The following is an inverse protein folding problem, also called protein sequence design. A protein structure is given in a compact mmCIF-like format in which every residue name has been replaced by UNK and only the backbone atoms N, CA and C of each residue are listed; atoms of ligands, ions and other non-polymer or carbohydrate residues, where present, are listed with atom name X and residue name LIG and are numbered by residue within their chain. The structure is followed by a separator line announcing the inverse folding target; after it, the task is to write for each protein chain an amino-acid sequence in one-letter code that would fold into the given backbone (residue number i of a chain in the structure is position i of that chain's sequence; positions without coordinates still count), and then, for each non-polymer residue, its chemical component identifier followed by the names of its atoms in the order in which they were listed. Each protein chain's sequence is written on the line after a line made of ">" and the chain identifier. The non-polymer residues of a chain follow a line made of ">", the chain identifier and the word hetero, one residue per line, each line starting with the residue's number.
data_IF_191059632164
#
_entry.id   IF_191059632164
#
_cell.length_a   1.000
_cell.length_b   1.000
_cell.length_c   1.000
_cell.angle_alpha   90.00
_cell.angle_beta   90.00
_cell.angle_gamma   90.00
#
_symmetry.space_group_name_H-M   'P 1'
#
loop_
_entity.id
_entity.type
_entity.pdbx_description
1 polymer ?
#
# COMPACT_ATOMS: atom_id res chain seq x y z
N UNK A 1 17.37 -19.70 26.98
CA UNK A 1 17.51 -20.82 27.99
C UNK A 1 16.45 -20.63 29.04
N UNK A 2 15.80 -21.16 29.57
CA UNK A 2 15.00 -21.00 30.47
C UNK A 2 15.83 -20.87 32.18
N UNK A 3 15.49 -20.40 33.18
CA UNK A 3 15.92 -19.80 34.80
C UNK A 3 16.90 -21.21 34.81
N UNK A 4 15.69 -22.65 35.17
CA UNK A 4 16.32 -23.65 35.22
C UNK A 4 17.53 -24.17 34.97
N UNK A 5 17.73 -23.99 33.87
CA UNK A 5 18.24 -25.13 32.80
C UNK A 5 19.54 -24.10 33.02
N UNK A 6 19.68 -22.67 33.43
CA UNK A 6 21.03 -21.69 33.64
C UNK A 6 21.14 -22.04 34.99
N UNK A 7 20.39 -22.21 36.05
CA UNK A 7 20.75 -22.82 37.78
C UNK A 7 21.44 -23.94 38.01
N UNK A 8 20.46 -25.31 37.03
CA UNK A 8 20.98 -26.45 36.94
C UNK A 8 22.54 -26.45 36.56
N UNK A 9 22.74 -26.02 35.70
CA UNK A 9 24.12 -25.84 34.84
C UNK A 9 25.07 -25.06 35.87
N UNK A 10 24.68 -23.87 36.49
CA UNK A 10 25.62 -23.30 37.66
C UNK A 10 25.73 -24.61 38.84
N UNK A 11 24.95 -25.35 38.81
CA UNK A 11 24.85 -25.82 40.33
C UNK A 11 26.04 -27.53 39.77
N UNK A 12 25.70 -27.53 38.67
CA UNK A 12 26.54 -28.46 37.91
C UNK A 12 28.18 -28.15 37.87
N UNK A 13 28.62 -26.83 38.04
CA UNK A 13 29.56 -26.59 37.98
C UNK A 13 30.59 -26.48 39.12
N UNK A 14 29.63 -26.16 40.33
CA UNK A 14 30.68 -26.44 41.59
C UNK A 14 30.58 -27.59 42.30
N UNK A 15 31.77 -27.54 42.79
CA UNK A 15 32.40 -28.82 43.43
C UNK A 15 31.24 -29.53 44.49
N UNK A 16 31.00 -30.80 44.19
CA UNK A 16 30.11 -31.53 44.84
C UNK A 16 30.59 -31.87 46.12
N UNK A 17 31.71 -31.27 46.92
CA UNK A 17 32.03 -31.02 48.06
C UNK A 17 30.76 -29.85 48.91
N UNK A 18 30.42 -29.24 48.43
CA UNK A 18 29.34 -28.56 48.89
C UNK A 18 28.17 -28.85 48.73
N UNK A 19 27.22 -28.53 49.67
CA UNK A 19 26.12 -28.49 49.92
C UNK A 19 25.03 -27.86 48.74
N UNK A 20 24.39 -28.31 47.69
CA UNK A 20 23.36 -28.10 46.51
C UNK A 20 22.35 -28.33 46.71
N UNK A 21 21.48 -28.59 48.24
CA UNK A 21 20.30 -28.68 48.24
C UNK A 21 19.57 -27.39 48.29
N UNK A 22 17.92 -27.26 47.80
CA UNK A 22 17.47 -26.41 47.94
C UNK A 22 17.18 -25.99 49.10
N UNK A 23 17.21 -24.63 49.60
CA UNK A 23 17.55 -23.86 50.81
C UNK A 23 18.67 -23.98 51.49
N UNK A 24 20.18 -24.29 50.72
CA UNK A 24 21.01 -24.50 51.13
C UNK A 24 22.08 -23.19 50.57
N UNK A 25 22.63 -22.51 51.46
CA UNK A 25 23.53 -21.38 51.17
C UNK A 25 23.57 -21.44 49.56
N UNK A 26 24.52 -22.38 48.64
CA UNK A 26 24.98 -22.42 47.65
C UNK A 26 24.02 -22.26 46.95
N UNK A 27 22.21 -22.92 46.75
CA UNK A 27 21.53 -22.82 46.30
C UNK A 27 21.14 -21.56 45.99
N UNK A 28 21.11 -20.89 46.90
CA UNK A 28 19.70 -19.89 47.00
C UNK A 28 20.57 -18.17 46.32
N UNK A 29 22.39 -18.38 46.42
CA UNK A 29 22.42 -17.61 45.64
C UNK A 29 22.71 -18.17 44.83
N UNK A 30 22.82 -18.95 43.81
CA UNK A 30 23.39 -19.50 42.79
C UNK A 30 21.96 -19.24 41.79
N UNK A 31 20.80 -19.32 43.07
CA UNK A 31 19.34 -19.17 42.04
C UNK A 31 19.15 -17.63 41.96
N UNK A 32 19.90 -16.39 43.03
CA UNK A 32 20.00 -15.01 42.90
C UNK A 32 20.61 -14.70 41.02
N UNK A 33 22.09 -15.35 41.29
CA UNK A 33 22.45 -14.91 40.31
C UNK A 33 21.94 -15.57 38.94
N UNK A 34 21.38 -16.73 38.87
CA UNK A 34 20.30 -17.28 37.41
C UNK A 34 19.73 -16.39 37.36
N UNK A 35 18.36 -15.66 38.40
CA UNK A 35 18.01 -14.85 37.88
C UNK A 35 18.41 -13.59 37.13
N UNK A 36 19.57 -13.01 37.85
CA UNK A 36 20.19 -11.75 37.11
C UNK A 36 21.03 -12.43 35.82
N UNK A 37 21.52 -13.43 35.60
CA UNK A 37 22.07 -13.96 34.11
C UNK A 37 20.92 -14.39 33.47
N UNK A 38 19.77 -15.04 33.47
CA UNK A 38 18.31 -14.96 32.58
C UNK A 38 17.96 -13.85 31.92
N UNK A 39 17.84 -12.57 32.80
CA UNK A 39 17.53 -11.39 32.57
C UNK A 39 18.48 -10.84 31.46
N UNK A 40 19.94 -11.04 31.64
CA UNK A 40 21.07 -10.77 30.86
C UNK A 40 20.83 -11.79 29.42
N UNK A 41 20.76 -12.51 29.72
CA UNK A 41 20.51 -13.75 28.57
C UNK A 41 19.20 -13.82 27.41
N UNK A 42 18.03 -12.79 28.17
CA UNK A 42 17.15 -12.63 27.52
C UNK A 42 17.32 -11.21 26.71
N UNK A 43 17.70 -10.19 27.11
CA UNK A 43 18.29 -8.82 26.33
C UNK A 43 19.16 -9.62 25.34
N UNK A 44 20.22 -9.89 26.03
CA UNK A 44 20.79 -10.56 24.59
C UNK A 44 20.50 -11.32 23.11
N UNK A 45 19.61 -12.40 23.90
CA UNK A 45 18.55 -12.69 22.75
C UNK A 45 17.86 -11.48 21.99
N UNK A 46 17.37 -10.47 22.57
CA UNK A 46 16.53 -9.77 21.99
C UNK A 46 17.66 -8.67 20.77
N UNK A 47 18.75 -8.54 21.57
CA UNK A 47 19.71 -8.26 20.28
C UNK A 47 20.03 -8.96 19.33
N UNK A 48 20.41 -10.08 19.40
CA UNK A 48 20.83 -11.17 18.38
C UNK A 48 19.29 -11.20 17.67
N UNK A 49 18.47 -11.07 17.80
CA UNK A 49 17.05 -11.46 17.28
C UNK A 49 16.82 -9.99 16.20
N UNK A 50 17.17 -8.87 17.10
CA UNK A 50 17.50 -7.40 16.12
C UNK A 50 18.47 -7.32 14.96
N UNK A 51 19.72 -8.06 14.57
CA UNK A 51 20.48 -8.31 13.96
C UNK A 51 19.96 -9.10 12.29
N UNK A 52 18.29 -9.63 12.52
CA UNK A 52 18.34 -10.29 11.31
C UNK A 52 16.52 -8.49 11.23
N UNK A 53 16.98 -8.35 9.66
CA UNK A 53 16.24 -7.27 9.53
C UNK A 53 14.73 -7.95 9.18
N UNK A 54 14.85 -9.48 8.97
CA UNK A 54 13.62 -9.79 9.00
C UNK A 54 12.20 -9.84 10.00
N UNK A 55 12.90 -9.60 11.70
CA UNK A 55 12.36 -9.51 12.79
C UNK A 55 12.13 -7.70 13.35
N UNK A 56 12.98 -7.02 12.80
CA UNK A 56 12.87 -5.51 12.45
C UNK A 56 11.04 -5.33 12.27
N UNK A 57 10.64 -4.16 12.79
CA UNK A 57 9.55 -3.58 12.60
C UNK A 57 9.48 -2.60 13.06
N UNK A 58 8.67 -1.12 11.93
CA UNK A 58 8.49 0.29 12.73
C UNK A 58 9.70 0.90 12.62
N UNK A 59 10.21 1.84 13.37
CA UNK A 59 11.31 3.03 13.57
C UNK A 59 12.93 2.70 13.42
N UNK A 60 12.45 0.80 14.10
CA UNK A 60 13.98 -0.29 14.42
C UNK A 60 14.44 -0.30 12.59
N UNK A 61 13.20 -1.36 11.84
CA UNK A 61 12.90 -1.41 10.72
C UNK A 61 13.93 0.20 10.17
N UNK A 62 13.15 1.15 9.62
CA UNK A 62 13.28 1.93 8.96
C UNK A 62 14.96 2.88 8.58
N UNK A 63 15.16 2.80 10.35
CA UNK A 63 16.37 3.46 10.58
C UNK A 63 17.36 2.62 10.15
N UNK A 64 17.11 0.80 10.54
CA UNK A 64 18.14 -0.01 9.63
C UNK A 64 18.37 0.21 8.28
N UNK A 65 17.21 0.17 7.57
CA UNK A 65 17.10 -0.10 6.08
C UNK A 65 17.76 1.45 5.35
N UNK A 66 17.68 2.38 5.89
CA UNK A 66 18.13 3.47 5.93
C UNK A 66 19.72 3.89 6.04
N UNK A 67 20.20 3.25 7.21
CA UNK A 67 21.68 3.12 7.44
C UNK A 67 22.87 1.92 6.64
N UNK A 68 21.76 1.30 5.84
CA UNK A 68 22.44 0.26 5.16
C UNK A 68 22.06 0.45 3.29
N UNK A 69 21.65 1.27 3.45
CA UNK A 69 20.55 1.19 1.48
C UNK A 69 20.51 2.39 1.17
N UNK A 70 20.78 3.49 2.39
CA UNK A 70 19.88 4.97 2.06
C UNK A 70 18.00 5.23 1.67
N UNK A 71 17.90 3.91 1.92
CA UNK A 71 16.33 3.80 1.49
C UNK A 71 15.64 5.12 2.81
N UNK A 72 14.77 5.81 2.48
CA UNK A 72 13.98 6.25 3.07
C UNK A 72 12.12 5.87 3.07
N UNK A 73 11.86 5.95 4.35
CA UNK A 73 10.28 5.04 4.41
C UNK A 73 9.24 6.45 3.70
N UNK A 74 8.67 5.67 2.71
CA UNK A 74 7.65 6.90 2.13
C UNK A 74 6.26 7.03 3.63
N UNK A 75 5.92 8.39 3.63
CA UNK A 75 5.14 8.40 4.65
C UNK A 75 3.53 8.74 3.50
N UNK A 76 2.40 8.87 4.53
CA UNK A 76 1.42 9.14 3.76
C UNK A 76 1.21 10.33 3.18
N UNK A 77 0.42 10.63 2.27
CA UNK A 77 0.46 11.72 1.51
C UNK A 77 -0.68 11.52 1.44
N UNK A 78 -1.38 12.98 1.88
CA UNK A 78 -2.65 13.89 1.67
C UNK A 78 -3.27 13.80 0.15
N UNK A 79 -4.35 13.35 0.22
CA UNK A 79 -5.49 13.12 -1.00
C UNK A 79 -5.15 15.04 -1.38
N UNK A 80 -5.26 15.37 -2.85
CA UNK A 80 -5.39 16.62 -3.19
C UNK A 80 -5.86 16.73 -4.56
N UNK A 81 -7.00 17.47 -5.04
CA UNK A 81 -7.61 17.74 -5.88
C UNK A 81 -8.02 19.06 -6.50
N UNK A 82 -8.62 19.23 -8.11
CA UNK A 82 -8.55 20.82 -7.89
C UNK A 82 -10.63 20.46 -7.82
N UNK A 83 -11.30 21.60 -7.27
CA UNK A 83 -12.91 21.63 -7.27
C UNK A 83 -13.34 23.00 -7.94
N UNK A 84 -14.78 22.66 -8.62
CA UNK A 84 -15.20 23.61 -9.00
C UNK A 84 -16.15 24.23 -7.60
N UNK A 85 -16.10 25.33 -7.80
CA UNK A 85 -17.33 26.61 -7.20
C UNK A 85 -17.95 27.26 -8.22
N UNK A 86 -18.95 27.16 -7.12
CA UNK A 86 -19.81 28.42 -8.15
C UNK A 86 -20.91 29.32 -6.77
N UNK A 87 -20.94 30.73 -7.20
CA UNK A 87 -21.02 31.50 -6.31
C UNK A 87 -21.00 32.86 -7.34
N UNK A 88 -20.91 33.85 -6.06
CA UNK A 88 -20.74 35.36 -6.91
C UNK A 88 -19.71 36.12 -7.31
N UNK A 89 -20.18 36.67 -8.56
CA UNK A 89 -18.71 36.64 -9.40
C UNK A 89 -17.88 37.98 -8.34
N UNK A 90 -16.25 37.78 -9.34
CA UNK A 90 -15.00 37.85 -8.14
C UNK A 90 -15.05 38.24 -6.53
N UNK A 91 -16.26 36.60 -5.93
CA UNK A 91 -15.60 36.54 -4.90
C UNK A 91 -14.65 35.74 -4.49
N UNK A 92 -13.36 36.39 -3.52
CA UNK A 92 -12.86 35.40 -3.19
C UNK A 92 -12.92 34.46 -2.41
N UNK A 93 -12.12 33.18 -2.31
CA UNK A 93 -12.35 32.00 -1.20
C UNK A 93 -10.80 32.18 -0.68
N UNK A 94 -11.05 32.25 1.10
CA UNK A 94 -9.75 32.24 1.42
C UNK A 94 -8.95 31.19 1.28
N UNK A 95 -7.53 31.41 1.64
CA UNK A 95 -6.54 29.91 2.22
C UNK A 95 -7.41 29.05 2.69
N UNK A 96 -7.01 27.70 3.23
CA UNK A 96 -7.60 26.92 4.25
C UNK A 96 -9.05 27.32 4.56
N UNK A 97 -9.86 27.62 3.53
CA UNK A 97 -11.30 27.43 3.55
C UNK A 97 -11.89 25.78 3.32
N UNK A 98 -12.62 25.78 4.14
CA UNK A 98 -13.15 24.31 4.70
C UNK A 98 -14.15 23.49 3.76
N UNK A 99 -14.06 22.68 3.19
CA UNK A 99 -14.90 21.93 2.18
C UNK A 99 -15.48 20.10 2.61
N UNK A 100 -16.12 19.46 2.61
CA UNK A 100 -16.27 18.29 2.94
C UNK A 100 -17.22 17.34 2.05
N UNK A 101 -16.71 16.25 1.80
CA UNK A 101 -17.21 14.93 1.50
C UNK A 101 -17.84 13.87 2.80
N UNK A 102 -19.36 14.15 3.06
CA UNK A 102 -19.58 13.43 4.39
C UNK A 102 -18.83 14.25 5.13
N UNK A 103 -18.16 13.09 5.97
CA UNK A 103 -17.05 13.36 7.30
C UNK A 103 -15.67 13.81 7.20
N UNK A 104 -15.48 13.56 5.52
CA UNK A 104 -13.90 14.28 5.26
C UNK A 104 -14.43 15.28 4.95
N UNK A 105 -12.68 15.70 5.60
CA UNK A 105 -12.90 17.34 5.23
C UNK A 105 -11.54 18.00 4.69
N UNK A 106 -11.67 19.05 3.66
CA UNK A 106 -10.91 19.40 3.17
C UNK A 106 -10.31 21.01 2.77
N UNK A 107 -9.19 21.19 2.75
CA UNK A 107 -8.49 22.52 3.16
C UNK A 107 -8.21 23.08 1.91
N UNK A 108 -8.64 24.16 1.31
CA UNK A 108 -8.10 24.91 0.09
C UNK A 108 -6.69 25.39 0.40
N UNK A 109 -5.74 25.04 -0.53
CA UNK A 109 -4.52 25.21 -0.65
C UNK A 109 -4.11 27.02 -0.66
N UNK A 110 -4.79 27.20 -1.31
CA UNK A 110 -4.64 28.60 -2.36
C UNK A 110 -5.85 29.84 -2.10
N UNK A 111 -6.09 30.89 -1.85
CA UNK A 111 -7.08 31.75 -1.94
C UNK A 111 -7.12 31.84 -3.67
N UNK A 112 -8.74 31.68 -3.93
CA UNK A 112 -8.88 31.84 -5.24
C UNK A 112 -10.12 32.48 -5.01
N UNK A 113 -9.94 33.21 -6.64
CA UNK A 113 -11.58 34.62 -6.90
C UNK A 113 -12.20 33.51 -8.11
N UNK A 114 -13.55 33.77 -8.18
CA UNK A 114 -14.41 33.60 -8.42
C UNK A 114 -14.78 34.31 -9.88
N UNK A 115 -14.49 33.47 -11.51
CA UNK A 115 -14.74 34.45 -12.41
C UNK A 115 -16.17 35.25 -12.49
N UNK A 116 -16.38 36.29 -13.68
CA UNK A 116 -17.43 36.72 -13.95
C UNK A 116 -18.75 36.45 -14.07
N UNK A 117 -18.71 34.84 -13.93
CA UNK A 117 -19.64 33.59 -14.76
C UNK A 117 -20.23 33.10 -13.13
N UNK A 118 -19.34 33.87 -11.89
CA UNK A 118 -19.28 33.17 -10.73
C UNK A 118 -18.66 31.79 -10.48
N UNK A 119 -17.70 31.11 -11.19
CA UNK A 119 -17.10 29.75 -11.24
C UNK A 119 -15.80 29.91 -11.11
N UNK A 120 -15.25 29.35 -10.13
CA UNK A 120 -13.75 29.52 -10.12
C UNK A 120 -13.42 27.69 -10.03
N UNK A 121 -12.09 27.63 -9.97
CA UNK A 121 -11.42 26.29 -9.36
C UNK A 121 -10.36 27.10 -8.10
N UNK A 122 -10.55 25.62 -7.23
CA UNK A 122 -9.42 26.37 -6.26
C UNK A 122 -8.58 24.61 -5.82
N UNK A 123 -7.61 24.74 -5.70
CA UNK A 123 -6.69 23.37 -5.48
C UNK A 123 -6.83 23.08 -3.96
N UNK A 124 -7.54 21.66 -3.63
CA UNK A 124 -7.64 21.21 -1.82
C UNK A 124 -6.69 20.46 -1.73
N UNK A 125 -6.95 20.29 0.09
CA UNK A 125 -6.40 18.84 0.39
C UNK A 125 -6.97 18.49 1.65
N UNK A 126 -7.07 16.97 1.57
CA UNK A 126 -7.79 16.22 2.81
C UNK A 126 -6.50 16.63 4.21
N UNK A 127 -7.57 17.13 5.19
CA UNK A 127 -7.03 17.23 6.47
C UNK A 127 -6.29 16.11 6.79
N UNK A 128 -6.73 15.05 6.66
CA UNK A 128 -6.15 13.42 7.04
C UNK A 128 -5.43 13.12 5.73
N UNK A 129 -3.93 12.49 6.33
CA UNK A 129 -3.70 11.69 4.99
C UNK A 129 -3.68 10.43 4.71
N UNK A 130 -3.63 9.50 3.91
CA UNK A 130 -3.73 8.44 3.47
C UNK A 130 -5.29 8.39 2.77
N UNK A 131 -5.74 7.10 2.21
CA UNK A 131 -6.56 6.94 1.53
C UNK A 131 -8.11 7.13 2.03
N UNK A 132 -7.94 7.82 3.10
CA UNK A 132 -9.29 8.11 3.64
C UNK A 132 -9.63 9.14 2.74
N UNK A 133 -8.57 10.23 2.14
CA UNK A 133 -8.93 11.22 1.53
C UNK A 133 -10.04 11.11 0.28
N UNK A 134 -9.59 9.72 -0.35
CA UNK A 134 -9.95 9.25 -1.62
C UNK A 134 -11.31 9.28 -1.87
N UNK A 135 -12.23 9.88 -2.82
CA UNK A 135 -13.26 9.70 -3.03
C UNK A 135 -14.11 10.44 -4.56
N UNK A 136 -15.18 9.50 -4.50
CA UNK A 136 -15.46 9.58 -5.89
C UNK A 136 -15.83 11.03 -6.58
N UNK A 137 -16.22 10.61 -7.72
CA UNK A 137 -16.84 12.41 -8.59
C UNK A 137 -17.94 12.76 -7.90
N UNK A 138 -17.89 14.30 -7.29
CA UNK A 138 -19.18 14.80 -7.32
C UNK A 138 -19.37 14.71 -5.56
N UNK A 139 -18.34 14.19 -4.75
CA UNK A 139 -18.09 13.56 -3.28
C UNK A 139 -18.19 14.81 -2.38
N UNK A 140 -17.13 15.89 -2.88
CA UNK A 140 -17.16 17.17 -2.63
C UNK A 140 -17.85 18.04 -2.62
N UNK A 141 -18.91 18.22 -1.68
CA UNK A 141 -20.61 18.84 -1.90
C UNK A 141 -20.60 19.82 -1.30
N UNK A 142 -20.28 19.81 0.16
CA UNK A 142 -20.73 20.39 1.06
C UNK A 142 -19.28 21.72 1.88
N UNK A 143 -20.35 22.56 2.80
CA UNK A 143 -19.83 23.49 3.25
C UNK A 143 -19.78 23.00 4.89
N UNK A 144 -18.82 22.90 5.42
CA UNK A 144 -18.78 22.67 7.20
C UNK A 144 -18.81 23.99 7.77
N UNK A 145 -18.33 25.06 7.00
CA UNK A 145 -18.10 26.59 7.51
C UNK A 145 -18.67 27.26 6.22
N UNK A 146 -19.62 28.12 6.24
CA UNK A 146 -20.17 29.03 5.67
C UNK A 146 -19.06 29.74 4.95
N UNK A 147 -18.96 29.76 3.50
CA UNK A 147 -18.17 30.88 2.87
C UNK A 147 -18.58 31.47 2.35
N UNK A 148 -19.07 32.54 2.26
CA UNK A 148 -19.35 34.28 1.81
C UNK A 148 -19.87 33.93 0.38
N UNK A 149 -20.79 34.13 -0.10
CA UNK A 149 -20.54 34.60 -1.48
C UNK A 149 -20.45 33.14 -2.41
N UNK A 150 -20.37 32.12 -1.31
CA UNK A 150 -19.96 30.85 -3.05
C UNK A 150 -21.68 29.71 -1.51
N UNK A 151 -22.04 29.10 -3.17
CA UNK A 151 -22.98 28.84 -3.51
C UNK A 151 -23.02 27.00 -3.52
N UNK A 152 -22.00 26.58 -3.82
CA UNK A 152 -21.73 24.96 -4.09
C UNK A 152 -20.36 24.83 -4.87
N UNK A 153 -19.70 23.46 -4.43
CA UNK A 153 -18.65 23.33 -4.64
C UNK A 153 -19.50 21.71 -5.42
N UNK A 154 -18.51 21.15 -6.56
CA UNK A 154 -18.13 19.66 -6.99
C UNK A 154 -16.87 19.46 -7.06
N UNK A 155 -16.17 18.05 -7.12
CA UNK A 155 -14.86 17.76 -7.51
C UNK A 155 -15.53 17.24 -9.21
N UNK A 156 -14.96 17.82 -10.05
CA UNK A 156 -15.28 17.30 -11.27
C UNK A 156 -14.27 15.48 -12.01
N UNK A 157 -13.24 15.43 -10.92
CA UNK A 157 -12.87 14.33 -10.80
C UNK A 157 -12.48 13.48 -9.53
N UNK A 158 -12.24 11.70 -9.47
CA UNK A 158 -12.31 11.49 -8.55
C UNK A 158 -11.29 11.65 -7.90
N UNK A 159 -10.72 11.62 -6.64
CA UNK A 159 -9.83 11.75 -6.07
C UNK A 159 -9.06 10.40 -5.47
N UNK A 160 -7.92 9.76 -6.09
CA UNK A 160 -7.14 8.60 -6.31
C UNK A 160 -5.78 9.16 -5.41
N UNK A 161 -5.35 10.30 -5.18
CA UNK A 161 -3.92 10.10 -4.54
C UNK A 161 -3.41 10.60 -3.31
N UNK A 162 -4.45 10.26 -2.24
CA UNK A 162 -4.42 9.93 -0.78
C UNK A 162 -3.42 8.47 -0.70
N UNK A 163 -2.23 8.11 -0.26
CA UNK A 163 -1.64 6.75 -0.32
C UNK A 163 -1.65 6.44 1.46
N UNK A 164 -1.10 5.61 1.84
CA UNK A 164 -0.97 5.13 3.23
C UNK A 164 0.39 5.06 3.36
N UNK A 165 0.91 5.17 4.46
CA UNK A 165 2.22 4.69 5.11
C UNK A 165 2.95 3.61 4.43
N UNK A 166 3.99 4.10 4.18
CA UNK A 166 4.82 2.41 3.31
C UNK A 166 4.80 1.32 4.62
N UNK A 167 4.09 0.42 4.63
CA UNK A 167 4.25 -1.29 5.17
C UNK A 167 5.83 -1.44 5.51
N UNK A 168 5.77 -2.24 7.10
CA UNK A 168 6.80 -3.02 7.19
C UNK A 168 7.43 -4.02 5.97
N UNK A 169 6.70 -4.47 5.60
CA UNK A 169 6.66 -5.25 4.47
C UNK A 169 7.01 -4.94 2.94
N UNK A 170 6.72 -3.92 2.78
CA UNK A 170 7.03 -3.41 1.59
C UNK A 170 8.33 -2.05 1.60
N UNK A 171 8.55 -1.86 2.90
CA UNK A 171 9.91 -1.20 2.75
C UNK A 171 11.20 -2.32 3.03
N UNK A 172 10.72 -3.33 3.68
CA UNK A 172 11.59 -4.54 3.64
C UNK A 172 11.89 -5.62 2.26
N UNK A 173 10.93 -5.44 1.57
CA UNK A 173 10.84 -5.55 0.24
C UNK A 173 11.68 -4.39 -1.31
N UNK A 174 11.66 -3.99 -0.88
CA UNK A 174 12.34 -2.72 -1.48
C UNK A 174 13.58 -2.57 -0.74
N UNK A 175 14.21 -2.66 0.46
CA UNK A 175 15.57 -2.87 0.33
C UNK A 175 16.30 -4.39 0.38
N UNK A 176 15.51 -5.23 0.02
CA UNK A 176 16.11 -6.62 -0.36
C UNK A 176 15.91 -6.83 -1.79
N UNK A 177 15.23 -5.89 -2.59
CA UNK A 177 15.18 -5.71 -3.85
C UNK A 177 16.42 -4.30 -4.25
N UNK A 178 16.90 -3.75 -3.64
CA UNK A 178 17.82 -3.14 -3.70
C UNK A 178 19.40 -3.83 -3.73
N UNK A 179 18.90 -4.59 -2.87
CA UNK A 179 20.52 -5.89 -2.23
C UNK A 179 20.75 -6.67 -3.53
N UNK A 180 19.89 -7.16 -3.74
CA UNK A 180 19.83 -8.89 -5.14
C UNK A 180 19.24 -7.97 -6.06
N UNK A 181 18.87 -6.83 -6.65
CA UNK A 181 18.91 -6.12 -7.97
C UNK A 181 19.25 -4.93 -8.18
N UNK A 182 20.39 -4.79 -8.04
CA UNK A 182 21.04 -3.32 -7.94
C UNK A 182 20.65 -2.68 -9.25
N UNK A 183 19.66 -1.68 -9.34
CA UNK A 183 20.04 -0.56 -10.48
C UNK A 183 21.68 -0.52 -10.71
N UNK A 184 22.34 -0.62 -12.17
CA UNK A 184 23.45 -0.52 -12.84
C UNK A 184 23.47 -0.30 -13.90
N UNK A 185 23.91 1.17 -14.63
CA UNK A 185 23.83 1.77 -15.46
C UNK A 185 23.01 1.71 -16.36
N UNK A 186 21.97 2.07 -16.00
CA UNK A 186 20.34 2.32 -16.63
C UNK A 186 20.24 0.84 -17.39
N UNK A 187 20.50 -0.53 -16.06
CA UNK A 187 20.09 -1.74 -16.71
C UNK A 187 18.23 -1.54 -16.12
N UNK A 188 16.80 -2.34 -16.59
CA UNK A 188 15.95 -2.16 -16.51
C UNK A 188 15.61 -2.37 -15.07
N UNK A 189 16.46 -2.91 -13.87
CA UNK A 189 15.92 -2.28 -12.84
C UNK A 189 16.41 -1.17 -11.87
N UNK A 190 17.10 -0.06 -13.06
CA UNK A 190 17.55 0.85 -12.40
C UNK A 190 16.23 1.87 -12.75
N UNK A 191 15.73 1.49 -14.00
CA UNK A 191 14.54 2.19 -14.17
C UNK A 191 12.94 1.98 -13.19
N UNK A 192 13.51 0.84 -13.06
CA UNK A 192 12.34 0.25 -11.86
C UNK A 192 12.39 0.55 -10.52
N UNK A 193 13.86 0.86 -10.11
CA UNK A 193 14.14 1.74 -8.60
C UNK A 193 13.59 3.31 -8.63
N UNK A 194 14.06 4.23 -9.98
CA UNK A 194 13.44 5.43 -10.01
C UNK A 194 12.37 5.33 -10.15
N UNK A 195 11.50 4.93 -10.78
CA UNK A 195 10.41 4.86 -10.58
C UNK A 195 9.51 4.51 -9.36
N UNK A 196 10.21 3.43 -8.42
CA UNK A 196 9.38 3.18 -7.38
C UNK A 196 10.58 4.39 -6.21
N UNK A 197 11.01 5.31 -6.69
CA UNK A 197 11.18 6.41 -5.57
C UNK A 197 10.27 7.39 -5.54
N UNK A 198 9.48 7.58 -6.86
CA UNK A 198 8.08 8.64 -6.84
C UNK A 198 7.22 8.08 -5.54
N UNK A 199 6.93 8.57 -4.64
CA UNK A 199 5.48 8.87 -3.73
C UNK A 199 4.37 8.45 -4.56
N UNK A 200 3.49 7.53 -4.70
CA UNK A 200 2.47 7.10 -4.97
C UNK A 200 2.50 5.78 -5.81
N UNK A 201 3.85 5.89 -6.41
CA UNK A 201 4.45 4.21 -7.42
C UNK A 201 3.80 2.91 -6.41
N UNK A 202 3.25 2.10 -7.21
CA UNK A 202 3.07 0.93 -6.11
C UNK A 202 4.15 -0.09 -6.92
N UNK A 203 3.58 -1.06 -8.24
CA UNK A 203 4.43 -1.33 -8.79
C UNK A 203 4.78 -1.12 -9.89
N UNK A 204 5.72 -1.23 -10.68
CA UNK A 204 6.69 -1.24 -11.90
C UNK A 204 7.11 -2.25 -12.82
N UNK A 205 6.77 -2.39 -14.44
CA UNK A 205 7.15 -3.20 -15.03
C UNK A 205 8.16 -2.84 -16.18
N UNK A 206 9.37 -2.90 -16.44
CA UNK A 206 10.46 -2.29 -17.51
C UNK A 206 10.55 -3.07 -18.57
N UNK A 207 10.14 -2.66 -19.76
CA UNK A 207 10.37 -3.22 -21.42
C UNK A 207 11.49 -2.48 -21.85
N UNK A 208 12.82 -3.47 -21.86
CA UNK A 208 13.81 -2.82 -22.42
C UNK A 208 14.06 -3.17 -23.91
N UNK A 209 13.74 -2.37 -25.20
CA UNK A 209 13.79 -2.28 -26.02
C UNK A 209 12.96 -2.47 -27.15
N UNK A 210 11.54 -1.86 -26.20
CA UNK A 210 10.15 -2.24 -26.70
C UNK A 210 9.89 -1.29 -28.11
N UNK A 211 10.66 -0.21 -28.55
CA UNK A 211 10.74 0.44 -29.52
C UNK A 211 12.03 0.74 -30.55
N UNK A 212 12.92 -0.26 -30.33
CA UNK A 212 14.17 -0.34 -30.90
C UNK A 212 14.77 0.06 -29.89
N UNK A 213 16.20 0.12 -30.40
CA UNK A 213 17.37 0.54 -29.70
C UNK A 213 17.63 1.56 -29.10
N UNK A 214 18.28 1.50 -27.79
CA UNK A 214 18.00 2.77 -26.80
C UNK A 214 16.42 3.03 -26.03
N UNK A 215 15.60 2.49 -26.27
CA UNK A 215 14.35 2.39 -25.56
C UNK A 215 13.85 1.99 -24.48
N UNK A 216 13.30 2.61 -23.63
CA UNK A 216 12.80 1.75 -22.68
C UNK A 216 11.36 2.33 -21.98
N UNK A 217 10.36 1.56 -22.05
CA UNK A 217 8.96 1.25 -21.49
C UNK A 217 8.57 1.01 -19.87
N UNK A 218 8.29 1.91 -19.36
CA UNK A 218 8.18 1.79 -17.84
C UNK A 218 6.55 2.29 -17.41
N UNK A 219 6.06 0.98 -17.00
CA UNK A 219 4.54 0.66 -17.07
C UNK A 219 4.27 0.94 -15.55
N UNK A 220 3.53 2.02 -14.96
CA UNK A 220 3.55 1.83 -13.59
C UNK A 220 1.81 1.65 -12.87
N UNK A 221 2.30 1.18 -12.20
CA UNK A 221 0.93 1.46 -10.98
C UNK A 221 0.30 1.88 -9.60
N UNK A 222 -0.37 2.71 -9.60
CA UNK A 222 -0.26 3.34 -8.04
C UNK A 222 -0.37 2.24 -6.95
N UNK A 223 0.26 3.20 -5.80
CA UNK A 223 0.27 2.48 -4.63
C UNK A 223 -0.91 1.64 -4.22
N UNK A 224 -1.78 1.87 -4.56
CA UNK A 224 -3.31 1.20 -4.46
C UNK A 224 -3.60 0.30 -5.77
N UNK A 225 -2.52 -0.17 -6.24
CA UNK A 225 -2.27 -1.08 -7.24
C UNK A 225 -4.06 -0.47 -8.20
N UNK A 226 -3.93 0.53 -8.56
CA UNK A 226 -4.64 0.98 -9.65
C UNK A 226 -3.93 1.54 -10.46
N UNK A 227 -5.20 2.13 -11.81
CA UNK A 227 -4.95 2.66 -13.05
C UNK A 227 -3.84 4.17 -12.34
N UNK A 228 -2.75 4.32 -12.70
CA UNK A 228 -2.36 6.09 -12.21
C UNK A 228 -2.70 7.18 -12.58
N UNK A 229 -2.97 7.96 -12.06
CA UNK A 229 -3.02 9.35 -12.18
C UNK A 229 -2.01 9.78 -13.64
N UNK A 230 -2.47 10.97 -14.39
CA UNK A 230 -1.77 11.43 -15.33
C UNK A 230 -0.90 11.96 -14.90
N UNK A 231 -0.67 12.98 -13.30
CA UNK A 231 0.07 13.62 -12.58
C UNK A 231 1.16 12.60 -11.97
N UNK A 232 0.78 11.78 -11.45
CA UNK A 232 2.30 10.63 -10.85
C UNK A 232 2.48 9.89 -12.51
N UNK A 233 2.27 9.53 -13.56
CA UNK A 233 3.08 9.08 -14.89
C UNK A 233 4.00 10.05 -15.40
N UNK A 234 3.57 11.56 -14.98
CA UNK A 234 4.24 12.78 -15.53
C UNK A 234 5.48 13.25 -14.18
N UNK A 235 5.17 12.84 -12.74
CA UNK A 235 5.97 12.77 -11.83
C UNK A 235 7.24 11.96 -11.75
N UNK A 236 6.75 10.63 -12.42
CA UNK A 236 7.74 9.70 -12.73
C UNK A 236 8.41 9.38 -13.82
N UNK A 237 8.27 10.34 -14.69
CA UNK A 237 8.93 10.81 -16.15
C UNK A 237 9.66 11.89 -15.93
N UNK A 238 9.67 12.80 -15.20
CA UNK A 238 10.30 13.89 -14.66
C UNK A 238 11.78 13.67 -13.66
N UNK A 239 11.28 12.55 -12.79
CA UNK A 239 12.39 11.67 -12.01
C UNK A 239 13.19 10.93 -12.90
N UNK A 240 12.69 10.34 -13.99
CA UNK A 240 13.49 9.13 -14.53
C UNK A 240 13.88 9.98 -15.69
N UNK A 241 14.08 11.17 -16.45
CA UNK A 241 14.69 12.38 -16.95
C UNK A 241 15.98 12.56 -16.27
N UNK A 242 15.11 12.90 -14.79
CA UNK A 242 16.93 13.66 -14.35
C UNK A 242 17.75 12.72 -13.91
N UNK A 243 17.58 11.34 -14.00
CA UNK A 243 18.34 10.34 -13.85
C UNK A 243 19.41 9.49 -14.59
N UNK A 244 18.80 8.94 -15.55
CA UNK A 244 19.10 8.45 -16.98
C UNK A 244 20.27 8.70 -17.47
N UNK A 245 20.56 7.65 -17.49
CA UNK A 245 21.82 8.04 -19.01
C UNK A 245 21.74 8.58 -20.29
N UNK A 246 22.64 9.45 -20.91
CA UNK A 246 22.88 10.37 -22.14
C UNK A 246 22.16 9.15 -23.20
N UNK A 247 21.21 10.16 -23.96
CA UNK A 247 21.09 8.86 -25.28
C UNK A 247 19.85 8.02 -24.94
N UNK A 248 19.51 7.21 -23.50
CA UNK A 248 18.51 6.68 -23.59
C UNK A 248 16.68 7.47 -23.85
N UNK A 249 15.98 6.89 -24.61
CA UNK A 249 14.56 7.13 -24.72
C UNK A 249 13.74 6.37 -23.90
N UNK A 250 13.17 7.25 -22.96
CA UNK A 250 12.04 6.88 -21.89
C UNK A 250 10.43 7.06 -22.15
N UNK A 251 10.01 6.02 -22.36
CA UNK A 251 8.45 6.04 -21.82
C UNK A 251 8.15 5.48 -20.75
N UNK A 252 6.89 6.57 -20.11
CA UNK A 252 6.46 6.30 -18.76
C UNK A 252 4.93 6.11 -18.64
N UNK A 253 4.09 5.26 -18.87
CA UNK A 253 2.89 4.76 -18.75
C UNK A 253 2.11 4.23 -17.89
N UNK A 254 1.13 4.47 -17.28
CA UNK A 254 -0.26 3.62 -16.35
C UNK A 254 -0.71 2.25 -17.09
N UNK A 255 -0.12 1.11 -16.44
CA UNK A 255 -1.19 -0.09 -16.77
C UNK A 255 -2.38 0.05 -17.53
N UNK A 256 -2.85 -0.48 -18.54
CA UNK A 256 -4.34 -0.63 -18.49
C UNK A 256 -5.02 -1.84 -17.89
N UNK A 257 -6.29 -1.10 -17.57
CA UNK A 257 -7.26 -2.33 -16.81
C UNK A 257 -7.74 -3.51 -17.40
N UNK A 258 -7.75 -4.66 -17.15
CA UNK A 258 -8.65 -5.81 -17.96
C UNK A 258 -9.85 -6.07 -16.76
N UNK A 259 -10.55 -5.47 -16.72
CA UNK A 259 -12.10 -5.94 -16.53
C UNK A 259 -12.29 -7.37 -16.25
N UNK A 260 -12.57 -7.68 -14.94
CA UNK A 260 -12.95 -9.26 -14.35
C UNK A 260 -14.16 -9.36 -14.14
N UNK A 261 -14.83 -9.42 -14.97
CA UNK A 261 -16.62 -9.56 -14.46
C UNK A 261 -17.16 -11.00 -13.96
N UNK A 262 -17.73 -11.11 -12.57
CA UNK A 262 -17.47 -12.55 -11.71
C UNK A 262 -19.07 -12.13 -12.01
N UNK A 263 -19.35 -13.33 -12.39
CA UNK A 263 -20.95 -14.26 -12.54
C UNK A 263 -20.92 -15.42 -12.00
N UNK A 264 -21.25 -15.68 -10.65
CA UNK A 264 -21.49 -16.69 -9.63
C UNK A 264 -22.91 -16.88 -8.82
N UNK A 265 -22.86 -18.09 -8.84
CA UNK A 265 -24.49 -18.85 -8.39
C UNK A 265 -24.17 -18.93 -6.63
N UNK A 266 -24.89 -18.59 -5.85
CA UNK A 266 -23.77 -18.96 -4.21
C UNK A 266 -24.97 -19.19 -3.71
N UNK A 267 -24.95 -20.03 -2.53
CA UNK A 267 -25.45 -20.86 -1.47
C UNK A 267 -24.95 -20.25 -0.40
N UNK A 268 -25.90 -19.47 0.49
CA UNK A 268 -25.37 -18.61 1.85
C UNK A 268 -26.19 -19.22 3.12
N UNK A 269 -25.15 -19.06 4.02
CA UNK A 269 -26.06 -19.40 5.11
C UNK A 269 -27.21 -18.65 5.62
N UNK A 270 -28.34 -19.83 6.34
CA UNK A 270 -29.15 -19.20 7.19
C UNK A 270 -28.74 -18.34 7.82
N UNK A 271 -29.52 -16.55 7.98
CA UNK A 271 -29.04 -15.76 8.46
C UNK A 271 -28.23 -14.42 8.23
N UNK A 272 -28.01 -14.29 7.32
CA UNK A 272 -26.77 -13.41 6.77
C UNK A 272 -27.87 -12.62 5.83
N UNK A 273 -26.96 -11.32 5.74
CA UNK A 273 -27.82 -10.35 4.78
C UNK A 273 -26.65 -10.22 3.44
N UNK A 274 -27.07 -10.86 2.23
CA UNK A 274 -26.93 -11.39 0.98
C UNK A 274 -25.48 -9.76 0.53
N UNK A 275 -25.72 -8.84 1.58
CA UNK A 275 -25.15 -7.25 1.14
C UNK A 275 -24.15 -7.63 1.51
N UNK A 276 -24.28 -8.21 3.17
CA UNK A 276 -22.56 -7.67 3.77
C UNK A 276 -21.48 -9.05 3.29
N UNK A 277 -21.95 -9.99 2.56
CA UNK A 277 -20.97 -10.90 1.54
C UNK A 277 -20.59 -10.42 0.62
N UNK A 278 -21.86 -10.05 -0.15
CA UNK A 278 -21.25 -9.22 -1.38
C UNK A 278 -20.41 -8.49 -1.00
N UNK A 279 -20.03 -7.08 -0.24
CA UNK A 279 -19.30 -6.34 0.03
C UNK A 279 -17.47 -7.40 0.61
N UNK A 280 -17.88 -8.18 1.54
CA UNK A 280 -16.66 -8.98 1.42
C UNK A 280 -16.10 -10.04 0.40
N UNK A 281 -17.06 -10.56 -0.52
CA UNK A 281 -16.36 -10.85 -1.84
C UNK A 281 -16.13 -10.29 -2.61
N UNK A 282 -16.44 -9.02 -2.70
CA UNK A 282 -16.04 -8.01 -4.03
C UNK A 282 -14.46 -7.53 -3.46
N UNK A 283 -13.92 -7.01 -1.73
CA UNK A 283 -13.16 -7.15 -1.09
C UNK A 283 -11.71 -8.06 -1.37
N UNK A 284 -12.29 -9.21 -1.07
CA UNK A 284 -11.25 -10.64 -1.24
C UNK A 284 -10.70 -10.84 -2.68
N UNK A 285 -11.68 -10.84 -3.46
CA UNK A 285 -11.74 -10.78 -4.97
C UNK A 285 -10.75 -9.77 -5.53
N UNK A 286 -10.82 -8.34 -5.38
CA UNK A 286 -10.08 -7.21 -5.29
C UNK A 286 -8.92 -7.19 -4.72
N UNK A 287 -8.66 -8.04 -3.64
CA UNK A 287 -7.20 -7.93 -2.92
C UNK A 287 -6.49 -9.56 -3.72
N UNK A 288 -7.06 -10.36 -4.37
CA UNK A 288 -6.61 -11.15 -5.18
C UNK A 288 -5.93 -10.64 -6.54
N UNK A 289 -6.71 -9.98 -7.24
CA UNK A 289 -6.27 -9.60 -8.29
C UNK A 289 -5.20 -8.28 -8.43
N UNK A 290 -5.49 -7.37 -7.46
CA UNK A 290 -4.17 -6.52 -7.00
C UNK A 290 -2.84 -7.48 -6.80
N UNK A 291 -2.88 -8.79 -6.18
CA UNK A 291 -2.06 -9.25 -5.95
C UNK A 291 -1.30 -9.95 -7.08
N UNK A 292 -1.80 -10.34 -8.70
CA UNK A 292 -1.65 -10.71 -9.80
C UNK A 292 -1.21 -9.20 -10.60
N UNK A 293 -0.93 -8.13 -10.23
CA UNK A 293 -0.56 -7.17 -11.28
C UNK A 293 1.09 -7.22 -11.26
N UNK A 294 1.34 -7.56 -12.78
CA UNK A 294 2.55 -7.68 -12.89
C UNK A 294 3.62 -9.19 -12.00
N UNK A 295 2.55 -9.76 -11.94
CA UNK A 295 3.36 -10.88 -10.99
C UNK A 295 2.29 -12.52 -11.78
N UNK A 296 1.71 -12.32 -12.21
CA UNK A 296 1.12 -13.29 -12.78
C UNK A 296 0.63 -12.83 -14.34
N UNK A 297 0.68 -14.13 -15.73
CA UNK A 297 -0.06 -13.64 -16.93
C UNK A 297 -1.44 -13.99 -16.90
N UNK A 298 -2.49 -14.61 -15.86
CA UNK A 298 -3.47 -14.92 -15.94
C UNK A 298 -4.13 -14.82 -14.60
N UNK A 299 -5.64 -14.61 -14.79
CA UNK A 299 -6.21 -14.86 -13.96
C UNK A 299 -7.13 -16.17 -13.65
N UNK A 300 -6.99 -16.76 -12.66
CA UNK A 300 -7.20 -18.39 -12.04
C UNK A 300 -8.50 -18.04 -11.85
N UNK A 301 -9.53 -18.77 -12.89
CA UNK A 301 -10.83 -18.96 -11.97
C UNK A 301 -10.95 -20.04 -10.92
N UNK A 302 -9.72 -20.89 -10.88
CA UNK A 302 -9.78 -21.74 -9.58
C UNK A 302 -9.92 -21.40 -8.45
N UNK A 303 -9.11 -20.21 -8.19
CA UNK A 303 -8.41 -19.09 -6.94
C UNK A 303 -9.46 -18.36 -6.89
N UNK A 304 -10.44 -17.72 -8.01
CA UNK A 304 -11.63 -17.06 -7.53
C UNK A 304 -12.57 -18.24 -6.77
N UNK A 305 -12.60 -19.44 -7.34
CA UNK A 305 -13.62 -20.39 -6.82
C UNK A 305 -13.35 -20.62 -5.53
N UNK A 306 -12.15 -20.34 -4.86
CA UNK A 306 -11.82 -20.69 -3.87
C UNK A 306 -12.04 -19.46 -2.67
N UNK A 307 -11.59 -18.77 -3.14
CA UNK A 307 -11.85 -17.48 -2.50
C UNK A 307 -13.56 -17.23 -2.14
N UNK A 308 -14.18 -17.75 -3.34
CA UNK A 308 -15.51 -17.55 -2.86
C UNK A 308 -16.17 -18.82 -1.42
N UNK A 309 -15.43 -19.76 -1.53
CA UNK A 309 -15.72 -20.76 -0.96
C UNK A 309 -14.88 -20.20 0.61
N UNK A 310 -13.57 -19.17 0.79
CA UNK A 310 -13.54 -19.07 1.96
C UNK A 310 -13.62 -17.74 2.58
N UNK A 311 -14.67 -17.28 1.70
CA UNK A 311 -15.82 -15.58 1.93
C UNK A 311 -16.60 -15.88 3.02
N UNK A 312 -16.84 -16.15 4.25
CA UNK A 312 -17.29 -16.00 5.62
C UNK A 312 -18.98 -16.07 4.99
N UNK A 313 -19.96 -17.00 5.37
CA UNK A 313 -21.06 -16.78 5.00
C UNK A 313 -21.80 -17.69 3.51
N UNK A 314 -20.40 -17.60 2.50
CA UNK A 314 -20.94 -18.62 1.68
C UNK A 314 -20.86 -19.86 1.79
N UNK A 315 -21.41 -20.97 1.78
CA UNK A 315 -22.08 -22.78 1.75
C UNK A 315 -21.11 -23.30 0.41
N UNK A 316 -21.42 -22.71 -0.49
CA UNK A 316 -21.04 -23.27 -2.01
C UNK A 316 -21.48 -22.39 -2.93
N UNK A 317 -20.68 -22.91 -4.03
CA UNK A 317 -21.33 -22.06 -5.54
C UNK A 317 -21.42 -23.22 -6.52
N UNK A 318 -22.13 -23.02 -6.91
CA UNK A 318 -21.78 -22.99 -9.11
C UNK A 318 -21.83 -22.35 -9.81
N UNK A 319 -22.02 -22.54 -10.99
CA UNK A 319 -21.77 -21.85 -12.51
C UNK A 319 -20.49 -20.24 -12.34
N UNK A 320 -20.04 -20.72 -11.74
CA UNK A 320 -18.58 -19.34 -11.85
C UNK A 320 -18.42 -19.26 -13.27
N UNK A 321 -18.35 -18.08 -13.88
CA UNK A 321 -17.77 -17.34 -14.92
C UNK A 321 -17.24 -16.41 -14.61
N UNK A 322 -15.96 -16.08 -15.28
CA UNK A 322 -15.30 -14.58 -15.71
C UNK A 322 -15.77 -14.13 -16.68
N UNK A 323 -15.76 -13.16 -17.12
CA UNK A 323 -16.38 -12.46 -18.49
C UNK A 323 -16.74 -13.36 -19.30
N UNK A 324 -18.33 -13.96 -18.73
CA UNK A 324 -19.12 -15.23 -19.31
C UNK A 324 -18.09 -16.23 -19.87
N UNK A 325 -17.11 -16.61 -19.60
CA UNK A 325 -16.42 -17.93 -19.79
C UNK A 325 -16.29 -18.58 -18.63
N UNK A 326 -16.05 -19.95 -18.71
CA UNK A 326 -15.53 -20.95 -17.76
C UNK A 326 -13.89 -21.16 -18.14
N UNK A 327 -13.12 -20.21 -18.47
CA UNK A 327 -11.58 -20.77 -18.82
C UNK A 327 -11.20 -19.61 -17.47
N UNK A 328 -9.81 -19.53 -17.63
CA UNK A 328 -8.56 -18.65 -17.26
C UNK A 328 -8.94 -17.31 -17.80
N UNK A 329 -8.68 -16.34 -17.49
CA UNK A 329 -8.45 -14.81 -18.66
C UNK A 329 -7.20 -14.69 -18.46
N UNK A 330 -6.16 -14.49 -19.37
CA UNK A 330 -5.14 -14.05 -20.22
C UNK A 330 -4.67 -12.70 -19.19
N UNK A 331 -3.86 -12.30 -19.03
CA UNK A 331 -3.47 -10.66 -18.54
C UNK A 331 -2.34 -9.97 -19.60
N UNK A 332 -2.74 -9.62 -20.57
CA UNK A 332 -1.56 -9.07 -21.30
C UNK A 332 -0.91 -8.16 -20.34
N UNK A 333 0.70 -7.93 -21.85
CA UNK A 333 2.05 -7.85 -20.47
C UNK A 333 1.55 -6.73 -19.53
N UNK A 334 0.81 -5.74 -20.51
CA UNK A 334 0.46 -4.11 -19.97
C UNK A 334 -0.42 -4.01 -19.32
N UNK A 335 -1.02 -5.12 -18.93
CA UNK A 335 -2.70 -5.05 -18.01
C UNK A 335 -2.33 -5.69 -17.09
N UNK A 336 -3.02 -5.27 -15.87
CA UNK A 336 -3.22 -5.65 -14.67
C UNK A 336 -4.64 -5.78 -14.78
N UNK A 337 -5.23 -6.80 -13.76
CA UNK A 337 -6.70 -7.32 -13.49
C UNK A 337 -7.77 -6.63 -12.86
N UNK A 338 -8.49 -5.77 -12.81
CA UNK A 338 -9.01 -5.16 -12.25
C UNK A 338 -10.50 -5.48 -11.97
N UNK A 339 -11.04 -5.54 -10.77
CA UNK A 339 -12.66 -6.22 -10.39
C UNK A 339 -13.49 -5.07 -10.96
N UNK A 340 -14.14 -5.56 -11.71
CA UNK A 340 -15.40 -5.49 -12.57
C UNK A 340 -17.08 -5.51 -12.09
N UNK A 341 -17.77 -6.00 -12.74
CA UNK A 341 -19.51 -6.51 -12.43
C UNK A 341 -18.93 -7.90 -11.00
N UNK A 342 -19.24 -7.57 -9.99
CA UNK A 342 -19.64 -9.20 -9.15
C UNK A 342 -21.42 -9.75 -8.94
N UNK A 343 -21.98 -10.04 -9.76
CA UNK A 343 -23.27 -10.69 -10.17
C UNK A 343 -23.52 -11.88 -9.33
N UNK A 344 -23.71 -11.83 -8.10
CA UNK A 344 -24.81 -13.36 -7.50
C UNK A 344 -25.75 -13.35 -7.67
N UNK A 345 -26.22 -14.39 -8.28
CA UNK A 345 -27.56 -15.01 -8.43
C UNK A 345 -28.38 -15.99 -7.12
#
# INVERSE_FOLDING_TARGET
>A
MSINAIHENMLNTINDTFDKSNGGFTYDVTRSIANVVNGQSEKSNETIDKLNVDNLTGEELTRFVFQRAGITRKEATFATTFVKLFGNANQTVSEKALLAADEIFYETKEASVLNVNGEGYVEVMCQLSGPIGNVPVGAIKSFPVTIAGVTSVINENAVTNGYAAESDEDLRKRYYDKLQRPGKAGNKYHYEEWAKEVIGVGKVKVYPLWDGPLTIKVVIVDANIEIPSEQLINDVLEHIESERPFGAIVTVTGATSLEINVRVDITVQEGLINEDVKIALKANIKRYLKSLAFESEYVSRAQIGKIILETEGIVDYVDLRLNEGTSNIEIPDTNIPTLGTVTLI
#
